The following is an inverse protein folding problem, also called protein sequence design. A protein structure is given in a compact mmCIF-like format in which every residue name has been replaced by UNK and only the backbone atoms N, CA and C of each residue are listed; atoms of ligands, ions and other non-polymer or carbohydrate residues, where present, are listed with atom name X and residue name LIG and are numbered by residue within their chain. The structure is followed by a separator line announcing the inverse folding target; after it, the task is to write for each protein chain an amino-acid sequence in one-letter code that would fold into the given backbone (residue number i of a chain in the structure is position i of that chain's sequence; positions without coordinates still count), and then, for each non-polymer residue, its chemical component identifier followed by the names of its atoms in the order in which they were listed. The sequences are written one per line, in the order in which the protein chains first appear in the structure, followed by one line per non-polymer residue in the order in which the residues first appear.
data_IF_785668090143
#
_entry.id   IF_785668090143
#
_cell.length_a   1.000
_cell.length_b   1.000
_cell.length_c   1.000
_cell.angle_alpha   90.00
_cell.angle_beta   90.00
_cell.angle_gamma   90.00
#
_symmetry.space_group_name_H-M   'P 1'
#
loop_
_entity.id
_entity.type
_entity.pdbx_description
1 polymer ?
#
# COMPACT_ATOMS: atom_id res chain seq x y z
N UNK A 1 25.04 2.90 34.77
CA UNK A 1 26.80 3.24 35.26
C UNK A 1 27.58 2.87 33.34
N UNK A 2 27.28 3.90 33.08
CA UNK A 2 28.27 3.99 31.51
C UNK A 2 29.44 4.50 31.55
N UNK A 3 30.48 2.71 31.44
CA UNK A 3 31.89 3.49 31.78
C UNK A 3 32.46 3.63 29.65
N UNK A 4 32.50 5.31 29.45
CA UNK A 4 33.41 5.63 28.47
C UNK A 4 34.72 4.87 28.18
N UNK A 5 35.24 4.44 27.49
CA UNK A 5 37.00 4.01 27.18
C UNK A 5 37.33 4.95 25.90
N UNK A 6 38.07 5.37 26.19
CA UNK A 6 38.74 6.62 24.61
C UNK A 6 40.11 6.37 24.65
N UNK A 7 40.58 6.19 23.49
CA UNK A 7 41.99 6.20 23.85
C UNK A 7 42.24 7.41 23.36
N UNK A 8 43.53 7.81 24.06
CA UNK A 8 44.71 8.62 24.42
C UNK A 8 45.84 8.66 23.50
N UNK A 9 45.99 9.62 22.84
CA UNK A 9 47.42 9.79 22.24
C UNK A 9 48.61 9.57 23.24
N UNK A 10 50.14 9.68 22.81
CA UNK A 10 50.80 9.16 23.59
C UNK A 10 50.99 10.74 24.64
N UNK A 11 50.90 12.19 24.01
CA UNK A 11 51.24 13.41 24.47
C UNK A 11 50.18 13.27 25.74
N UNK A 12 49.15 12.73 25.14
CA UNK A 12 47.78 13.36 25.99
C UNK A 12 47.82 12.28 27.52
N UNK A 13 48.16 11.28 27.58
CA UNK A 13 48.94 10.04 28.23
C UNK A 13 49.69 10.85 29.33
N UNK A 14 51.10 10.96 28.29
CA UNK A 14 51.94 11.42 29.17
C UNK A 14 51.91 12.53 30.05
N UNK A 15 50.96 13.53 29.62
CA UNK A 15 50.41 14.68 30.56
C UNK A 15 49.86 14.45 31.80
N UNK A 16 48.81 13.54 31.48
CA UNK A 16 47.66 12.87 32.50
C UNK A 16 48.65 12.30 33.53
N UNK A 17 49.59 11.46 32.92
CA UNK A 17 50.51 10.55 34.46
C UNK A 17 51.06 11.39 35.03
N UNK A 18 51.76 12.64 34.40
CA UNK A 18 52.52 13.37 34.91
C UNK A 18 51.88 14.05 36.23
N UNK A 19 50.27 14.83 35.60
CA UNK A 19 49.30 16.02 36.50
C UNK A 19 49.29 14.50 37.88
N UNK A 20 48.25 13.54 37.49
CA UNK A 20 48.39 12.62 38.59
C UNK A 20 49.35 11.76 39.35
N UNK A 21 50.26 11.93 39.04
CA UNK A 21 51.81 11.78 40.10
C UNK A 21 52.52 12.78 40.38
N UNK A 22 52.05 14.03 39.61
CA UNK A 22 51.88 15.34 40.94
C UNK A 22 51.04 15.40 42.08
N UNK A 23 49.79 14.27 41.80
CA UNK A 23 48.74 14.50 43.04
C UNK A 23 49.51 13.58 44.06
N UNK A 24 50.93 12.63 44.19
CA UNK A 24 51.13 11.75 45.22
C UNK A 24 50.10 10.40 45.14
N UNK A 25 49.72 10.36 44.02
CA UNK A 25 48.91 9.53 43.76
C UNK A 25 49.48 8.07 43.80
N UNK A 26 49.15 6.73 44.37
CA UNK A 26 49.92 5.43 44.67
C UNK A 26 50.31 4.89 43.70
N UNK A 27 49.95 5.15 42.18
CA UNK A 27 50.28 4.19 40.99
C UNK A 27 48.96 4.90 40.03
N UNK A 28 49.08 4.24 38.22
CA UNK A 28 48.30 4.61 37.27
C UNK A 28 48.14 3.64 37.00
N UNK A 29 46.68 2.73 36.90
CA UNK A 29 46.79 1.27 36.15
C UNK A 29 46.07 1.35 34.69
N UNK A 30 47.13 1.31 33.71
CA UNK A 30 46.66 0.94 31.81
C UNK A 30 46.08 -0.12 32.13
N UNK A 31 44.31 0.28 31.80
CA UNK A 31 43.35 -0.94 31.23
C UNK A 31 43.53 -0.91 29.59
N UNK A 32 42.96 -1.54 28.92
CA UNK A 32 43.23 -1.84 27.46
C UNK A 32 44.47 -1.42 26.46
N UNK A 33 45.49 -1.77 27.43
CA UNK A 33 46.79 -1.58 26.64
C UNK A 33 47.18 -2.12 25.13
N UNK A 34 46.09 -3.48 24.79
CA UNK A 34 46.34 -4.23 23.75
C UNK A 34 45.31 -3.02 22.47
N UNK A 35 44.93 -2.04 22.75
CA UNK A 35 44.40 -1.06 21.98
C UNK A 35 44.87 -0.04 21.49
N UNK A 36 46.29 -0.02 22.45
CA UNK A 36 47.44 1.32 22.23
C UNK A 36 48.42 1.37 21.34
N UNK A 37 48.24 0.12 20.73
CA UNK A 37 49.27 -0.56 19.49
C UNK A 37 48.34 -1.85 18.92
N UNK A 38 49.34 -2.10 18.05
CA UNK A 38 49.03 -3.29 16.77
C UNK A 38 49.78 -4.55 17.91
N UNK A 39 49.11 -5.56 18.85
CA UNK A 39 49.74 -6.37 18.92
C UNK A 39 49.19 -7.80 18.49
N UNK A 40 50.54 -8.51 18.05
CA UNK A 40 49.88 -10.11 18.20
C UNK A 40 50.16 -10.62 18.78
N UNK A 41 49.55 -11.16 19.50
CA UNK A 41 49.40 -12.34 20.72
C UNK A 41 50.78 -13.24 20.59
N UNK A 42 50.58 -14.04 21.49
CA UNK A 42 51.37 -15.07 21.96
C UNK A 42 50.77 -16.50 21.51
N UNK A 43 51.20 -17.20 20.90
CA UNK A 43 51.14 -18.75 19.90
C UNK A 43 51.34 -19.72 21.49
N UNK A 44 50.72 -20.99 21.50
CA UNK A 44 50.58 -21.89 22.50
C UNK A 44 52.38 -22.46 22.39
N UNK A 45 53.18 -22.04 21.76
CA UNK A 45 54.77 -22.15 21.55
C UNK A 45 55.48 -21.27 22.11
N UNK A 46 55.19 -20.46 22.58
CA UNK A 46 55.22 -19.15 23.41
C UNK A 46 56.16 -18.17 21.98
N UNK A 47 55.86 -18.57 20.93
CA UNK A 47 56.25 -17.56 20.00
C UNK A 47 55.19 -16.36 19.76
N UNK A 48 55.80 -15.22 19.34
CA UNK A 48 54.92 -14.17 18.98
C UNK A 48 54.06 -14.52 17.54
N UNK A 49 53.01 -14.14 17.33
CA UNK A 49 51.85 -14.30 16.50
C UNK A 49 50.88 -15.32 16.55
N UNK A 50 49.66 -14.61 16.80
CA UNK A 50 48.41 -15.05 16.45
C UNK A 50 48.62 -14.81 14.47
N UNK A 51 48.71 -15.54 13.42
CA UNK A 51 47.92 -15.38 12.82
C UNK A 51 46.36 -15.72 12.80
N UNK A 52 46.03 -14.61 13.48
CA UNK A 52 44.72 -14.36 12.93
C UNK A 52 44.31 -14.31 11.50
N UNK A 53 44.21 -15.65 11.04
CA UNK A 53 43.82 -15.80 9.46
C UNK A 53 42.57 -15.03 9.61
N UNK A 54 42.24 -13.74 9.22
CA UNK A 54 41.45 -13.15 9.26
C UNK A 54 40.48 -13.65 8.31
N UNK A 55 39.25 -14.51 9.18
CA UNK A 55 38.08 -14.83 8.56
C UNK A 55 37.99 -14.51 7.23
N UNK A 56 38.72 -14.57 6.56
CA UNK A 56 38.30 -13.80 4.87
C UNK A 56 37.19 -12.54 5.02
N UNK A 57 37.68 -11.43 5.31
CA UNK A 57 36.94 -10.26 5.27
C UNK A 57 36.32 -9.48 4.61
N UNK A 58 36.69 -10.16 3.21
CA UNK A 58 36.60 -9.08 2.00
C UNK A 58 34.98 -10.01 2.22
N UNK A 59 34.16 -8.91 1.31
CA UNK A 59 32.95 -8.92 1.16
C UNK A 59 32.55 -8.57 -0.59
N UNK A 60 33.36 -9.67 -1.42
CA UNK A 60 33.06 -9.74 -2.47
C UNK A 60 31.28 -9.64 -3.15
N UNK A 61 31.13 -8.13 -3.31
CA UNK A 61 29.92 -8.30 -4.09
C UNK A 61 29.73 -9.29 -5.20
N UNK A 62 30.20 -9.48 -6.05
CA UNK A 62 29.78 -10.04 -7.15
C UNK A 62 29.90 -11.53 -6.93
N UNK A 63 30.18 -11.99 -6.04
CA UNK A 63 29.73 -13.77 -5.43
C UNK A 63 28.57 -13.82 -4.56
N UNK A 64 28.07 -12.57 -4.63
CA UNK A 64 26.35 -12.89 -3.60
C UNK A 64 25.29 -12.89 -4.18
N UNK A 65 24.75 -13.97 -3.94
CA UNK A 65 23.24 -14.07 -4.85
C UNK A 65 22.58 -13.13 -4.95
N UNK A 66 21.73 -13.41 -5.86
CA UNK A 66 21.34 -12.13 -6.64
C UNK A 66 20.19 -11.71 -6.38
N UNK A 67 19.07 -12.89 -5.36
CA UNK A 67 17.78 -12.88 -4.68
C UNK A 67 17.60 -13.69 -4.18
N UNK A 68 16.80 -12.89 -3.15
CA UNK A 68 15.93 -13.23 -1.98
C UNK A 68 16.03 -14.86 -1.76
N UNK A 69 15.84 -15.27 -2.75
CA UNK A 69 15.77 -16.56 -2.28
C UNK A 69 16.61 -17.44 -2.87
N UNK A 70 17.66 -17.07 -3.53
CA UNK A 70 19.13 -17.50 -3.67
C UNK A 70 19.94 -17.12 -2.37
N UNK A 71 19.76 -16.12 -2.04
CA UNK A 71 20.17 -16.03 -0.56
C UNK A 71 20.04 -16.65 0.17
N UNK A 72 18.64 -16.87 0.88
CA UNK A 72 18.25 -17.89 1.32
C UNK A 72 18.54 -19.57 1.12
N UNK A 73 18.93 -19.74 -0.06
CA UNK A 73 19.49 -21.06 0.10
C UNK A 73 20.66 -21.21 0.23
N UNK A 74 21.56 -19.94 0.02
CA UNK A 74 22.81 -20.06 -0.46
C UNK A 74 23.67 -19.22 0.77
N UNK A 75 22.55 -18.95 2.22
CA UNK A 75 23.72 -18.01 3.23
C UNK A 75 24.20 -18.60 3.68
N UNK A 76 25.25 -19.83 3.88
CA UNK A 76 26.09 -20.28 3.90
C UNK A 76 27.46 -20.39 3.29
N UNK A 77 27.31 -19.51 2.31
CA UNK A 77 28.38 -19.17 1.21
C UNK A 77 28.73 -17.98 1.42
N UNK A 78 27.94 -16.70 2.00
CA UNK A 78 28.29 -15.70 2.66
C UNK A 78 28.39 -15.29 3.80
N UNK A 79 30.04 -14.88 3.96
CA UNK A 79 30.50 -14.61 5.12
C UNK A 79 29.25 -14.08 5.74
N UNK A 80 29.57 -14.04 7.28
CA UNK A 80 28.44 -13.67 8.78
C UNK A 80 28.57 -12.66 8.21
N UNK A 81 29.67 -11.46 8.60
CA UNK A 81 29.17 -10.38 8.46
C UNK A 81 29.02 -9.80 6.80
N UNK A 82 28.87 -10.59 6.34
CA UNK A 82 28.48 -9.81 4.54
C UNK A 82 27.36 -9.92 4.47
N UNK A 83 26.61 -10.76 5.22
CA UNK A 83 25.06 -11.19 4.78
C UNK A 83 24.35 -10.08 4.78
N UNK A 84 24.19 -9.35 5.88
CA UNK A 84 23.46 -8.34 5.74
C UNK A 84 23.77 -7.43 4.35
N UNK A 85 25.08 -6.83 3.92
CA UNK A 85 25.44 -6.03 2.64
C UNK A 85 24.75 -6.82 1.60
N UNK A 86 24.94 -8.15 1.72
CA UNK A 86 24.37 -8.79 0.53
C UNK A 86 22.51 -8.93 0.54
N UNK A 87 22.18 -8.61 1.54
CA UNK A 87 20.69 -9.05 1.59
C UNK A 87 20.52 -6.89 1.38
N UNK A 88 21.06 -6.22 1.86
CA UNK A 88 20.94 -4.85 1.58
C UNK A 88 21.17 -4.38 -0.18
N UNK A 89 21.81 -5.16 -0.53
CA UNK A 89 22.37 -5.13 -2.23
C UNK A 89 21.48 -5.77 -2.55
N UNK A 90 20.49 -6.88 -2.34
CA UNK A 90 19.14 -7.21 -3.43
C UNK A 90 18.13 -6.36 -3.07
N UNK A 91 18.19 -5.82 -2.03
CA UNK A 91 16.94 -5.17 -2.28
C UNK A 91 17.04 -3.39 -3.00
N UNK A 92 18.14 -3.11 -3.23
CA UNK A 92 18.70 -1.50 -3.55
C UNK A 92 18.34 -2.24 -5.09
N UNK A 93 18.85 -3.11 -5.29
CA UNK A 93 18.88 -3.63 -6.75
C UNK A 93 17.22 -3.84 -7.16
N UNK A 94 16.55 -4.56 -6.41
CA UNK A 94 15.05 -4.80 -7.01
C UNK A 94 14.35 -3.36 -6.66
N UNK A 95 14.55 -2.02 -5.95
CA UNK A 95 13.96 -1.13 -5.54
C UNK A 95 14.33 -0.68 -7.08
N UNK A 96 15.57 -0.32 -7.74
CA UNK A 96 16.18 0.33 -8.91
C UNK A 96 15.13 -0.17 -9.94
N UNK A 97 14.87 -1.33 -10.20
CA UNK A 97 14.71 -2.20 -11.38
C UNK A 97 12.86 -1.83 -10.98
N UNK A 98 12.46 -1.75 -10.01
CA UNK A 98 10.98 -1.60 -9.90
C UNK A 98 11.21 -0.06 -10.65
N UNK A 99 11.79 0.89 -10.19
CA UNK A 99 11.64 2.26 -10.38
C UNK A 99 11.60 2.45 -12.06
N UNK A 100 12.15 1.72 -12.77
CA UNK A 100 12.49 1.84 -14.09
C UNK A 100 11.29 1.39 -14.21
N UNK A 101 10.34 0.95 -14.07
CA UNK A 101 9.19 -0.23 -14.53
C UNK A 101 8.23 1.17 -14.59
N UNK A 102 8.19 1.93 -13.33
CA UNK A 102 7.41 2.92 -13.36
C UNK A 102 7.57 4.11 -13.90
N UNK A 103 9.03 4.27 -14.37
CA UNK A 103 9.54 5.01 -15.64
C UNK A 103 8.89 4.92 -16.80
N UNK A 104 8.79 3.93 -17.14
CA UNK A 104 8.64 3.43 -18.62
C UNK A 104 6.89 3.90 -18.45
N UNK A 105 6.31 2.96 -17.30
CA UNK A 105 4.89 3.35 -17.60
C UNK A 105 4.74 4.81 -17.94
N UNK A 106 5.15 5.64 -17.11
CA UNK A 106 4.79 7.24 -17.15
C UNK A 106 4.90 7.42 -18.54
N UNK A 107 6.08 7.03 -18.91
CA UNK A 107 5.82 7.16 -20.65
C UNK A 107 5.84 6.38 -21.62
N UNK A 108 4.39 5.86 -21.33
CA UNK A 108 4.03 4.86 -22.53
C UNK A 108 2.85 4.91 -22.94
N UNK A 109 2.84 5.04 -24.20
CA UNK A 109 1.50 4.93 -25.17
C UNK A 109 0.45 3.79 -24.65
N UNK A 110 1.09 2.88 -24.27
CA UNK A 110 0.52 1.31 -24.17
C UNK A 110 -0.31 1.35 -22.84
N UNK A 111 0.70 2.09 -21.95
CA UNK A 111 -0.19 2.15 -20.26
C UNK A 111 -1.56 2.97 -20.73
N UNK A 112 -1.01 4.10 -21.19
CA UNK A 112 -2.34 5.08 -21.60
C UNK A 112 -3.45 4.36 -22.03
N UNK A 113 -3.81 3.99 -22.82
CA UNK A 113 -4.72 3.27 -23.94
C UNK A 113 -5.11 1.91 -22.65
N UNK A 114 -4.18 1.26 -22.16
CA UNK A 114 -4.97 0.19 -21.31
C UNK A 114 -5.75 0.88 -20.11
N UNK A 115 -4.74 1.56 -19.69
CA UNK A 115 -5.90 2.53 -18.65
C UNK A 115 -7.36 3.27 -18.68
N UNK A 116 -7.65 3.72 -20.36
CA UNK A 116 -8.63 4.38 -20.90
C UNK A 116 -9.96 3.63 -20.63
N UNK A 117 -9.56 2.09 -21.42
CA UNK A 117 -10.17 0.37 -20.80
C UNK A 117 -10.80 0.56 -19.32
N UNK A 118 -9.78 0.70 -18.86
CA UNK A 118 -10.20 0.66 -17.13
C UNK A 118 -11.02 1.86 -16.80
N UNK A 119 -10.77 2.58 -17.52
CA UNK A 119 -11.52 4.18 -17.36
C UNK A 119 -12.78 4.39 -17.58
N UNK A 120 -12.89 3.78 -19.01
CA UNK A 120 -14.38 3.58 -19.80
C UNK A 120 -15.17 1.80 -19.16
N UNK A 121 -14.48 1.21 -18.70
CA UNK A 121 -15.47 0.14 -17.25
C UNK A 121 -15.81 0.70 -16.03
N UNK A 122 -14.70 1.62 -15.48
CA UNK A 122 -15.54 2.26 -14.45
C UNK A 122 -16.95 3.47 -14.37
N UNK A 123 -16.92 3.67 -15.39
CA UNK A 123 -17.50 4.60 -16.06
C UNK A 123 -19.12 3.82 -16.34
N UNK A 124 -18.63 2.33 -16.93
CA UNK A 124 -19.77 1.79 -17.29
C UNK A 124 -20.64 0.91 -15.83
N UNK A 125 -19.41 0.49 -15.26
CA UNK A 125 -20.10 -0.04 -13.72
C UNK A 125 -20.62 0.96 -12.94
N UNK A 126 -20.71 2.33 -13.48
CA UNK A 126 -21.64 3.29 -12.13
C UNK A 126 -22.77 3.12 -12.32
N UNK A 127 -23.84 2.76 -13.54
CA UNK A 127 -25.13 2.57 -13.14
C UNK A 127 -25.30 1.28 -12.37
N UNK A 128 -25.19 0.07 -13.05
CA UNK A 128 -25.07 -1.28 -11.78
C UNK A 128 -25.02 -0.99 -10.47
N UNK A 129 -24.06 -0.42 -9.98
CA UNK A 129 -23.35 -0.26 -8.92
C UNK A 129 -24.33 0.79 -7.94
N UNK A 130 -24.78 1.50 -8.80
CA UNK A 130 -25.85 2.81 -8.11
C UNK A 130 -27.15 1.83 -8.21
N UNK A 131 -27.81 1.30 -8.96
CA UNK A 131 -29.05 0.52 -9.04
C UNK A 131 -28.81 -0.62 -7.89
N UNK A 132 -27.75 -0.92 -7.45
CA UNK A 132 -27.93 -2.33 -6.22
C UNK A 132 -27.53 -0.98 -4.94
N UNK A 133 -27.02 -0.10 -5.04
CA UNK A 133 -26.80 0.86 -3.70
C UNK A 133 -28.27 1.57 -3.43
N UNK A 134 -29.15 1.62 -4.65
CA UNK A 134 -31.02 2.34 -4.38
C UNK A 134 -31.78 1.28 -4.79
N UNK A 135 -31.41 -0.33 -4.45
CA UNK A 135 -32.39 -0.92 -5.20
C UNK A 135 -32.99 -1.30 -4.15
N UNK A 136 -34.50 -1.09 -4.10
CA UNK A 136 -35.91 -1.75 -3.72
C UNK A 136 -35.49 -2.32 -2.64
N UNK A 137 -36.12 -2.11 -0.89
CA UNK A 137 -35.99 -3.09 -0.21
C UNK A 137 -34.25 -3.35 0.34
N UNK A 138 -33.68 -3.56 -0.50
CA UNK A 138 -32.19 -3.86 -0.17
C UNK A 138 -31.02 -3.24 0.02
N UNK A 139 -31.60 -1.77 -0.79
CA UNK A 139 -30.26 -0.80 -1.31
C UNK A 139 -29.74 0.29 -0.08
N UNK A 140 -28.71 0.18 0.24
CA UNK A 140 -28.10 1.14 1.95
C UNK A 140 -28.86 2.47 1.46
N UNK A 141 -28.74 3.07 -0.10
CA UNK A 141 -28.93 4.16 -0.10
C UNK A 141 -29.87 4.87 -0.09
N UNK A 142 -30.86 3.83 0.12
CA UNK A 142 -32.97 3.99 0.92
C UNK A 142 -32.83 4.22 2.08
N UNK A 143 -32.18 4.43 2.89
CA UNK A 143 -32.20 4.98 4.29
C UNK A 143 -31.94 6.39 4.71
N UNK A 144 -31.55 6.63 3.62
CA UNK A 144 -31.42 8.43 3.26
C UNK A 144 -32.36 9.07 2.38
N UNK A 145 -33.56 8.33 2.12
CA UNK A 145 -34.34 8.52 0.91
C UNK A 145 -36.02 8.17 1.83
N UNK A 146 -36.85 9.20 0.96
CA UNK A 146 -38.29 9.09 1.86
C UNK A 146 -38.78 8.80 -0.05
N UNK A 147 -39.71 8.31 -0.08
CA UNK A 147 -40.50 7.52 -0.87
C UNK A 147 -42.15 8.27 -1.07
N UNK A 148 -42.53 8.69 -2.12
CA UNK A 148 -43.90 8.10 -3.10
C UNK A 148 -44.24 6.91 -3.73
N UNK A 149 -44.95 6.22 -3.45
CA UNK A 149 -45.45 5.34 -4.52
C UNK A 149 -46.68 4.93 -4.62
N UNK A 150 -47.34 4.78 -6.27
CA UNK A 150 -48.44 4.97 -6.56
C UNK A 150 -48.48 3.62 -7.78
N UNK A 151 -49.10 2.71 -7.62
CA UNK A 151 -49.89 1.83 -8.20
C UNK A 151 -51.12 1.93 -8.61
N UNK A 152 -51.58 1.01 -9.66
CA UNK A 152 -53.39 1.57 -10.32
C UNK A 152 -53.95 0.74 -9.16
N UNK A 153 -53.74 0.22 -7.89
CA UNK A 153 -54.72 0.06 -6.71
C UNK A 153 -54.22 0.65 -5.18
N UNK A 154 -52.96 1.26 -5.35
CA UNK A 154 -52.81 1.86 -3.74
C UNK A 154 -51.62 2.85 -4.18
N UNK A 155 -51.78 3.90 -3.49
CA UNK A 155 -51.05 4.92 -3.05
C UNK A 155 -50.50 4.61 -1.74
N UNK A 156 -48.36 5.35 -1.35
CA UNK A 156 -48.23 5.08 -0.52
C UNK A 156 -47.55 6.38 -0.56
N UNK A 157 -47.21 7.09 0.90
CA UNK A 157 -46.09 7.74 1.13
C UNK A 157 -45.17 7.29 2.27
N UNK A 158 -43.61 7.30 2.44
CA UNK A 158 -42.69 7.10 4.19
C UNK A 158 -41.50 7.20 3.63
N UNK A 159 -40.77 6.19 4.29
CA UNK A 159 -39.39 5.86 4.15
C UNK A 159 -39.09 5.03 2.81
N UNK A 160 -38.10 5.33 2.01
CA UNK A 160 -38.15 4.48 0.70
C UNK A 160 -38.08 2.87 1.11
N UNK A 161 -36.97 2.32 2.06
CA UNK A 161 -37.22 1.51 2.78
C UNK A 161 -38.47 0.29 2.69
N UNK A 162 -39.47 0.95 3.22
CA UNK A 162 -41.17 0.52 2.94
C UNK A 162 -41.89 0.49 1.58
N UNK A 163 -41.25 0.46 0.80
CA UNK A 163 -42.26 0.67 -0.75
C UNK A 163 -42.12 -0.89 -0.93
N UNK A 164 -43.28 -0.69 -1.12
CA UNK A 164 -44.36 -2.33 -1.79
C UNK A 164 -44.63 -1.94 -3.14
N UNK A 165 -44.33 -1.83 -4.09
CA UNK A 165 -45.04 -1.74 -5.43
C UNK A 165 -45.93 -3.21 -5.73
N UNK A 166 -45.94 -4.22 -4.81
CA UNK A 166 -46.71 -5.33 -5.16
C UNK A 166 -47.88 -5.52 -4.26
N UNK A 167 -48.17 -4.37 -3.88
CA UNK A 167 -49.21 -4.64 -2.35
C UNK A 167 -50.67 -3.73 -2.49
N UNK A 168 -51.68 -4.57 -2.89
CA UNK A 168 -51.89 -5.45 -2.89
C UNK A 168 -51.72 -6.33 -3.81
N UNK A 169 -51.00 -7.79 -3.51
CA UNK A 169 -50.41 -8.49 -5.00
C UNK A 169 -51.42 -8.74 -5.88
N UNK A 170 -51.28 -8.54 -7.27
CA UNK A 170 -52.02 -8.57 -8.22
C UNK A 170 -51.47 -9.55 -9.36
N UNK A 171 -51.80 -10.46 -10.20
CA UNK A 171 -51.53 -10.91 -11.43
C UNK A 171 -51.45 -10.05 -12.71
N UNK A 172 -51.85 -8.51 -12.42
CA UNK A 172 -51.32 -7.71 -13.78
C UNK A 172 -50.96 -6.12 -12.70
N UNK A 173 -49.80 -6.52 -12.26
CA UNK A 173 -49.40 -5.16 -11.51
C UNK A 173 -49.35 -3.80 -12.18
N UNK A 174 -49.50 -3.45 -13.52
CA UNK A 174 -49.93 -2.40 -14.38
C UNK A 174 -48.75 -1.39 -14.63
N UNK A 175 -48.77 -0.53 -14.40
CA UNK A 175 -47.55 0.69 -14.76
C UNK A 175 -47.07 1.01 -13.04
N UNK A 176 -46.51 0.87 -12.47
CA UNK A 176 -46.19 1.27 -10.85
C UNK A 176 -45.07 2.79 -10.99
N UNK A 177 -45.16 3.73 -10.01
CA UNK A 177 -44.53 4.89 -10.35
C UNK A 177 -43.59 4.83 -8.50
N UNK A 178 -42.67 4.86 -8.40
CA UNK A 178 -41.72 5.76 -7.34
C UNK A 178 -40.92 6.49 -7.12
N UNK A 179 -41.74 8.03 -6.62
CA UNK A 179 -40.99 9.10 -6.53
C UNK A 179 -40.00 9.27 -5.83
N UNK A 180 -38.90 9.53 -5.69
CA UNK A 180 -37.66 9.32 -4.43
C UNK A 180 -37.60 11.09 -4.14
N UNK A 181 -37.35 11.06 -2.60
CA UNK A 181 -37.17 12.61 -2.14
C UNK A 181 -35.95 11.97 -1.40
N UNK A 182 -34.90 12.46 -1.45
CA UNK A 182 -33.61 12.83 -0.50
C UNK A 182 -33.89 13.64 0.69
N UNK A 183 -33.68 13.12 2.06
CA UNK A 183 -33.90 12.98 3.12
C UNK A 183 -32.59 13.55 3.91
N UNK A 184 -31.54 12.81 3.53
CA UNK A 184 -30.63 13.03 4.21
C UNK A 184 -29.41 13.16 2.87
N UNK A 185 -28.68 14.30 2.70
CA UNK A 185 -28.25 14.53 1.39
C UNK A 185 -26.84 14.23 1.58
N UNK A 186 -26.32 14.56 2.64
CA UNK A 186 -24.68 14.59 3.36
C UNK A 186 -24.64 13.17 3.51
N UNK A 187 -25.41 12.73 4.46
CA UNK A 187 -25.42 10.87 4.85
C UNK A 187 -25.45 9.99 3.42
N UNK A 188 -25.99 10.87 2.53
CA UNK A 188 -26.31 9.38 1.59
C UNK A 188 -24.98 9.85 0.37
N UNK A 189 -24.95 10.85 -0.04
CA UNK A 189 -23.42 11.13 -0.59
C UNK A 189 -21.87 10.21 0.10
N UNK A 190 -22.10 10.47 1.28
CA UNK A 190 -20.73 9.84 2.08
C UNK A 190 -21.16 8.11 1.93
N UNK A 191 -22.21 7.92 2.22
CA UNK A 191 -22.62 6.35 2.04
C UNK A 191 -22.22 5.88 0.61
N UNK A 192 -22.45 6.67 -0.59
CA UNK A 192 -22.45 6.32 -1.78
C UNK A 192 -20.99 6.16 -2.68
N UNK A 193 -20.17 7.60 -2.16
CA UNK A 193 -18.70 7.11 -2.66
C UNK A 193 -17.93 5.94 -1.09
N UNK A 194 -18.42 6.00 0.18
CA UNK A 194 -18.20 5.10 0.63
C UNK A 194 -18.17 3.20 0.35
N UNK A 195 -19.20 3.54 0.28
CA UNK A 195 -20.35 2.08 -0.17
C UNK A 195 -20.05 1.26 -1.21
N UNK A 196 -20.42 2.56 -2.56
CA UNK A 196 -20.09 2.08 -3.91
C UNK A 196 -19.32 2.50 -4.55
N UNK A 197 -18.54 3.57 -4.20
CA UNK A 197 -17.05 3.90 -4.63
C UNK A 197 -17.79 4.98 -5.67
N UNK A 198 -18.77 5.89 -5.82
CA UNK A 198 -19.22 6.67 -6.93
C UNK A 198 -19.32 7.78 -6.34
N UNK A 199 -18.33 8.75 -7.06
CA UNK A 199 -18.60 9.98 -6.50
C UNK A 199 -19.97 11.26 -7.25
N UNK A 200 -20.34 12.48 -6.42
CA UNK A 200 -21.97 12.70 -6.33
C UNK A 200 -21.76 13.54 -7.91
N UNK A 201 -20.35 13.58 -8.73
CA UNK A 201 -20.80 14.39 -9.38
C UNK A 201 -20.59 13.52 -11.07
N UNK A 202 -20.78 12.48 -10.64
CA UNK A 202 -21.14 11.14 -11.44
C UNK A 202 -22.25 10.76 -12.18
N UNK A 203 -23.27 11.56 -11.27
CA UNK A 203 -24.92 10.89 -11.05
C UNK A 203 -25.51 12.49 -11.25
N UNK A 204 -26.36 12.20 -11.94
CA UNK A 204 -27.85 12.94 -12.40
C UNK A 204 -28.99 12.32 -11.54
N UNK A 205 -30.17 13.08 -11.05
CA UNK A 205 -31.31 12.93 -10.88
C UNK A 205 -32.68 12.91 -11.99
N UNK A 206 -32.69 12.04 -12.78
CA UNK A 206 -33.46 11.28 -13.46
C UNK A 206 -35.19 10.44 -13.99
N UNK A 207 -35.38 10.88 -14.85
CA UNK A 207 -36.93 9.81 -14.82
C UNK A 207 -36.34 7.99 -15.34
N UNK A 208 -36.61 7.10 -15.10
CA UNK A 208 -36.28 5.65 -15.40
C UNK A 208 -37.29 5.17 -15.76
N UNK A 209 -37.83 4.64 -16.82
CA UNK A 209 -38.88 3.48 -16.84
C UNK A 209 -38.38 2.65 -17.04
N UNK A 210 -38.59 1.27 -16.24
CA UNK A 210 -38.21 -0.37 -16.55
C UNK A 210 -39.76 -0.90 -17.08
N UNK A 211 -39.22 -1.98 -18.15
CA UNK A 211 -40.57 -2.79 -18.11
C UNK A 211 -40.50 -3.82 -17.18
N UNK A 212 -41.68 -4.73 -16.80
CA UNK A 212 -41.46 -5.92 -15.95
C UNK A 212 -40.52 -7.10 -16.99
N UNK A 213 -39.81 -7.77 -16.30
CA UNK A 213 -39.75 -9.23 -17.01
C UNK A 213 -40.91 -10.02 -18.06
N UNK A 214 -41.00 -10.05 -19.02
CA UNK A 214 -41.74 -10.93 -19.58
C UNK A 214 -41.13 -12.33 -20.06
N UNK A 215 -41.65 -13.32 -18.97
CA UNK A 215 -40.85 -14.67 -19.29
C UNK A 215 -41.33 -15.02 -20.96
N UNK A 216 -40.37 -15.17 -21.56
CA UNK A 216 -40.93 -15.71 -23.54
C UNK A 216 -41.09 -17.07 -23.12
N UNK A 217 -42.95 -16.83 -23.49
CA UNK A 217 -43.51 -18.06 -23.46
C UNK A 217 -43.13 -19.44 -24.83
N UNK A 218 -42.89 -20.48 -23.97
CA UNK A 218 -42.15 -21.17 -24.80
C UNK A 218 -43.20 -21.39 -26.05
N UNK A 219 -42.70 -21.51 -27.01
CA UNK A 219 -43.22 -21.68 -28.53
C UNK A 219 -44.25 -23.48 -28.51
N UNK A 220 -45.47 -23.46 -28.03
CA UNK A 220 -46.34 -24.70 -28.33
C UNK A 220 -47.06 -24.77 -26.79
N UNK A 221 -47.68 -23.99 -26.46
CA UNK A 221 -49.32 -24.19 -25.63
C UNK A 221 -50.02 -23.12 -26.57
N UNK A 222 -51.24 -23.96 -26.85
CA UNK A 222 -52.64 -23.15 -27.49
C UNK A 222 -53.82 -22.16 -26.66
N UNK A 223 -53.09 -21.86 -24.78
CA UNK A 223 -53.89 -21.47 -23.82
C UNK A 223 -52.91 -20.36 -23.16
N UNK A 224 -51.73 -19.43 -24.36
CA UNK A 224 -51.71 -18.34 -23.27
C UNK A 224 -52.00 -17.46 -24.22
N UNK A 225 -53.02 -16.68 -24.04
CA UNK A 225 -53.39 -15.24 -24.29
C UNK A 225 -52.59 -14.36 -23.93
N UNK A 226 -52.20 -13.69 -24.84
CA UNK A 226 -50.85 -12.97 -25.16
C UNK A 226 -51.52 -11.95 -24.58
N UNK A 227 -51.31 -11.44 -23.01
CA UNK A 227 -51.47 -10.58 -22.30
C UNK A 227 -49.94 -10.01 -22.54
N UNK A 228 -49.76 -8.54 -23.29
CA UNK A 228 -48.77 -7.95 -23.68
C UNK A 228 -47.99 -8.06 -22.47
N UNK A 229 -46.48 -7.85 -21.72
CA UNK A 229 -46.11 -7.72 -20.55
C UNK A 229 -45.91 -5.49 -20.53
N UNK A 230 -46.08 -5.85 -21.66
CA UNK A 230 -45.79 -4.32 -22.44
C UNK A 230 -46.49 -2.89 -21.47
N UNK A 231 -47.47 -3.58 -20.58
CA UNK A 231 -48.46 -2.41 -19.78
C UNK A 231 -47.62 -2.38 -17.91
N UNK A 232 -46.93 -3.59 -18.27
CA UNK A 232 -46.21 -3.56 -16.87
C UNK A 232 -45.06 -2.90 -16.69
N UNK A 233 -44.75 -1.96 -16.17
CA UNK A 233 -43.76 -1.04 -15.94
C UNK A 233 -43.36 -0.30 -14.63
N UNK A 234 -42.26 -0.15 -14.21
CA UNK A 234 -42.06 0.47 -12.91
C UNK A 234 -41.59 2.12 -13.54
N UNK A 235 -41.52 3.03 -12.88
CA UNK A 235 -41.07 4.56 -13.07
C UNK A 235 -40.42 4.80 -12.14
N UNK A 236 -39.45 5.17 -12.25
CA UNK A 236 -38.32 5.44 -11.36
C UNK A 236 -38.49 7.14 -11.37
N UNK A 237 -39.26 8.17 -10.71
CA UNK A 237 -38.76 9.57 -10.82
C UNK A 237 -37.60 9.96 -9.54
N UNK A 238 -36.94 10.64 -9.85
CA UNK A 238 -35.83 11.19 -9.37
C UNK A 238 -34.82 9.98 -8.63
N UNK A 239 -34.50 9.30 -10.04
CA UNK A 239 -33.62 8.56 -9.09
C UNK A 239 -32.84 8.62 -9.66
N UNK A 240 -31.32 8.49 -8.47
CA UNK A 240 -29.90 8.97 -9.04
C UNK A 240 -30.03 7.94 -9.93
N UNK A 241 -29.15 8.00 -11.28
CA UNK A 241 -28.43 7.59 -12.49
C UNK A 241 -26.94 7.92 -12.40
N UNK A 242 -26.47 7.58 -13.55
CA UNK A 242 -24.68 7.90 -13.88
C UNK A 242 -24.97 8.83 -15.10
N UNK A 243 -24.26 9.86 -14.91
CA UNK A 243 -24.88 10.98 -16.36
C UNK A 243 -24.48 10.48 -17.39
N UNK A 244 -25.27 10.73 -18.97
CA UNK A 244 -25.08 10.00 -19.96
C UNK A 244 -23.72 9.97 -20.51
N UNK A 245 -23.65 11.29 -20.54
CA UNK A 245 -22.42 11.74 -21.31
C UNK A 245 -20.66 11.30 -20.20
N UNK A 246 -20.22 10.06 -20.47
CA UNK A 246 -19.34 9.44 -20.11
C UNK A 246 -18.01 10.13 -20.34
N UNK A 247 -17.51 11.50 -21.13
CA UNK A 247 -16.83 12.65 -21.01
C UNK A 247 -16.71 13.17 -19.95
N UNK A 248 -17.98 13.58 -19.16
CA UNK A 248 -18.09 14.12 -18.17
C UNK A 248 -18.16 13.56 -16.56
N UNK A 249 -17.52 11.95 -17.05
CA UNK A 249 -17.09 11.40 -16.06
C UNK A 249 -15.66 10.94 -15.44
N UNK A 250 -14.87 12.14 -15.05
CA UNK A 250 -13.55 12.03 -14.84
C UNK A 250 -13.33 10.41 -13.89
N UNK A 251 -12.17 9.68 -14.33
CA UNK A 251 -11.49 8.79 -13.39
C UNK A 251 -10.34 9.18 -13.92
N UNK A 252 -9.56 9.38 -12.80
CA UNK A 252 -8.25 10.15 -12.60
C UNK A 252 -7.38 9.06 -13.09
N UNK A 253 -6.63 10.04 -13.65
CA UNK A 253 -5.18 8.78 -14.26
C UNK A 253 -4.69 8.55 -13.62
N UNK A 254 -4.09 7.25 -12.96
CA UNK A 254 -2.71 7.19 -12.37
C UNK A 254 -1.20 7.54 -12.55
N UNK A 255 -1.69 8.25 -13.77
CA UNK A 255 0.26 8.47 -14.34
C UNK A 255 0.03 9.84 -13.87
N UNK A 256 -1.13 10.76 -13.22
CA UNK A 256 -0.34 12.05 -12.70
C UNK A 256 0.27 11.70 -10.89
N UNK A 257 -0.61 10.62 -10.90
CA UNK A 257 -0.32 10.19 -9.53
C UNK A 257 0.99 9.55 -9.11
N UNK A 258 1.59 8.63 -10.52
CA UNK A 258 2.75 7.94 -10.25
C UNK A 258 4.05 9.43 -11.16
N UNK A 259 3.56 10.50 -11.43
CA UNK A 259 4.52 11.67 -12.14
C UNK A 259 4.48 12.45 -10.23
N UNK A 260 3.69 12.40 -9.68
CA UNK A 260 4.20 12.53 -8.41
C UNK A 260 4.60 12.11 -7.39
N UNK A 261 4.54 10.54 -7.44
CA UNK A 261 5.07 9.60 -6.68
C UNK A 261 6.79 9.49 -7.16
N UNK A 262 7.48 9.76 -7.77
CA UNK A 262 8.94 9.59 -8.52
C UNK A 262 9.62 10.06 -7.93
N UNK A 263 9.32 10.97 -7.39
CA UNK A 263 10.51 12.39 -6.72
C UNK A 263 10.08 11.51 -5.09
N UNK A 264 9.75 11.05 -4.86
CA UNK A 264 9.66 10.28 -3.18
C UNK A 264 10.21 9.04 -3.55
N UNK A 265 9.64 8.58 -4.48
CA UNK A 265 10.15 7.13 -4.93
C UNK A 265 12.02 7.31 -5.33
N UNK A 266 12.55 8.35 -5.55
CA UNK A 266 14.16 8.98 -5.77
C UNK A 266 14.52 8.54 -4.47
N UNK A 267 13.52 9.53 -3.48
CA UNK A 267 14.36 10.11 -2.18
C UNK A 267 14.38 9.17 -1.24
N UNK A 268 13.13 7.81 -1.69
CA UNK A 268 13.79 6.25 -1.42
C UNK A 268 15.06 5.66 -1.47
N UNK A 269 14.97 5.64 -3.31
CA UNK A 269 15.90 4.93 -3.73
C UNK A 269 17.46 5.59 -3.04
N UNK A 270 17.82 7.28 -3.35
CA UNK A 270 18.83 8.14 -2.76
C UNK A 270 18.95 7.43 -1.19
N UNK A 271 17.83 7.37 -0.18
CA UNK A 271 18.09 6.97 1.40
C UNK A 271 18.42 5.33 0.63
N UNK A 272 17.93 4.48 0.39
CA UNK A 272 19.05 3.35 -0.14
C UNK A 272 20.06 2.95 -0.37
N UNK A 273 20.49 3.60 -1.70
CA UNK A 273 21.79 4.06 -1.51
C UNK A 273 22.79 4.60 -0.85
N UNK A 274 22.49 5.76 -0.27
CA UNK A 274 23.33 5.85 0.89
C UNK A 274 23.52 5.33 1.80
N UNK A 275 22.50 4.67 2.67
CA UNK A 275 22.54 3.73 3.34
C UNK A 275 23.29 2.29 3.27
N UNK A 276 23.21 1.83 1.90
CA UNK A 276 24.24 0.99 1.60
C UNK A 276 25.66 0.94 1.72
N UNK A 277 25.79 2.20 0.94
CA UNK A 277 26.97 2.83 0.97
C UNK A 277 27.93 3.12 2.47
N UNK A 278 26.98 3.54 3.61
CA UNK A 278 26.95 3.73 4.74
C UNK A 278 27.84 2.33 5.39
N UNK A 279 26.71 1.57 5.18
CA UNK A 279 27.01 0.23 5.94
C UNK A 279 28.62 -0.49 5.35
N UNK A 280 28.38 -0.17 3.84
CA UNK A 280 29.68 -1.33 3.18
C UNK A 280 31.18 -0.11 3.52
N UNK A 281 31.01 1.15 4.00
CA UNK A 281 31.69 2.10 5.07
C UNK A 281 32.00 1.88 6.33
N UNK A 282 31.47 0.84 6.69
CA UNK A 282 31.09 0.19 8.58
C UNK A 282 31.11 1.91 9.20
N UNK A 283 30.39 3.08 8.52
CA UNK A 283 29.96 4.13 9.50
C UNK A 283 28.60 3.80 9.47
N UNK A 284 27.69 3.63 9.06
CA UNK A 284 26.12 3.62 9.61
C UNK A 284 25.59 3.66 10.65
N UNK A 285 25.60 4.81 11.22
CA UNK A 285 24.36 5.02 12.63
C UNK A 285 23.27 4.85 12.44
N UNK A 286 23.02 2.67 12.30
CA UNK A 286 21.49 2.25 12.50
C UNK A 286 21.79 1.06 12.67
N UNK A 287 20.93 -0.04 13.20
CA UNK A 287 20.80 -1.56 13.28
C UNK A 287 20.58 -1.64 11.87
N UNK A 288 20.91 -2.65 11.32
CA UNK A 288 21.24 -2.78 9.95
C UNK A 288 19.65 -3.77 10.09
N UNK A 289 19.66 -4.41 10.95
CA UNK A 289 18.15 -5.30 10.91
C UNK A 289 17.16 -4.36 10.73
N UNK A 290 17.39 -3.26 11.71
CA UNK A 290 16.06 -2.01 11.58
C UNK A 290 16.17 -1.31 10.20
N UNK A 291 16.83 -0.88 9.27
CA UNK A 291 17.18 -0.52 8.15
C UNK A 291 16.69 -1.23 7.26
N UNK A 292 16.86 -3.18 6.88
CA UNK A 292 16.36 -3.74 6.08
C UNK A 292 15.00 -4.02 6.58
N UNK A 293 14.40 -4.10 7.62
CA UNK A 293 12.95 -4.63 8.46
C UNK A 293 12.06 -3.36 7.99
N UNK A 294 12.64 -1.86 7.65
CA UNK A 294 12.02 -0.74 7.34
C UNK A 294 11.55 -0.58 5.74
N UNK A 295 12.73 -0.84 5.32
CA UNK A 295 13.12 -1.01 3.56
C UNK A 295 12.44 -1.53 2.98
N UNK A 296 12.06 -2.56 3.42
CA UNK A 296 11.67 -3.95 2.66
C UNK A 296 9.85 -3.78 2.21
N UNK A 297 9.06 -3.07 3.49
CA UNK A 297 7.79 -2.83 2.88
C UNK A 297 7.63 -1.97 1.90
N UNK A 298 8.02 -0.91 1.91
CA UNK A 298 7.93 0.01 0.43
C UNK A 298 8.74 -0.54 -1.03
N UNK A 299 10.16 -1.44 -0.98
CA UNK A 299 10.63 -1.96 -1.52
C UNK A 299 9.37 -2.94 -2.59
N UNK A 300 8.99 -3.82 -1.57
CA UNK A 300 8.31 -5.05 -1.80
C UNK A 300 6.82 -4.80 -2.78
N UNK A 301 6.26 -3.29 -2.08
CA UNK A 301 5.25 -2.54 -2.95
C UNK A 301 5.30 -2.20 -4.34
N UNK A 302 6.41 -1.11 -4.10
CA UNK A 302 7.29 -0.87 -5.63
C UNK A 302 7.11 -2.63 -6.36
N UNK A 303 8.01 -3.18 -6.15
CA UNK A 303 8.23 -4.39 -6.67
C UNK A 303 6.69 -5.13 -7.22
N UNK A 304 5.70 -5.43 -6.19
CA UNK A 304 4.96 -6.26 -6.73
C UNK A 304 3.94 -5.43 -7.87
N UNK A 305 3.59 -3.67 -7.95
CA UNK A 305 3.32 -2.82 -8.74
C UNK A 305 4.16 -3.11 -10.43
N UNK A 306 5.26 -3.13 -10.26
CA UNK A 306 6.04 -3.25 -11.10
C UNK A 306 6.05 -4.76 -11.88
N UNK A 307 5.41 -5.46 -11.63
CA UNK A 307 5.06 -6.90 -12.17
C UNK A 307 3.17 -6.82 -12.78
N UNK A 308 2.93 -6.21 -11.49
CA UNK A 308 1.70 -5.38 -12.36
C UNK A 308 1.21 -4.92 -13.63
N UNK A 309 2.49 -4.09 -13.96
CA UNK A 309 3.20 -3.07 -14.85
C UNK A 309 2.91 -4.04 -15.94
N UNK A 310 3.95 -5.34 -16.09
CA UNK A 310 4.41 -5.99 -16.98
C UNK A 310 3.17 -6.88 -17.64
N UNK A 311 2.60 -7.39 -16.86
CA UNK A 311 1.34 -7.98 -16.50
C UNK A 311 0.02 -7.26 -18.12
N UNK A 312 -0.20 -5.78 -17.53
CA UNK A 312 -0.97 -5.05 -18.24
C UNK A 312 -0.44 -4.89 -19.83
N UNK A 313 1.06 -4.41 -20.15
CA UNK A 313 1.93 -4.53 -21.23
C UNK A 313 1.54 -5.96 -22.30
N UNK A 314 1.26 -7.04 -21.56
CA UNK A 314 0.82 -8.42 -22.22
C UNK A 314 -0.51 -8.75 -22.45
N UNK A 315 -1.43 -7.59 -21.54
CA UNK A 315 -2.97 -7.53 -21.91
C UNK A 315 -2.86 -7.13 -23.71
N UNK A 316 -3.41 -7.27 -24.49
CA UNK A 316 -3.69 -6.87 -26.06
C UNK A 316 -4.99 -6.52 -26.08
N UNK A 317 -5.45 -5.94 -27.42
CA UNK A 317 -6.92 -5.47 -27.36
C UNK A 317 -7.85 -6.75 -27.77
N UNK A 318 -7.22 -7.77 -28.40
CA UNK A 318 -7.83 -9.12 -28.45
C UNK A 318 -8.25 -9.57 -27.38
N UNK A 319 -7.81 -9.48 -25.79
CA UNK A 319 -8.07 -10.59 -24.79
C UNK A 319 -8.20 -9.49 -23.67
N UNK A 320 -8.33 -7.69 -23.81
CA UNK A 320 -9.30 -7.04 -22.72
C UNK A 320 -10.57 -7.47 -22.47
N UNK A 321 -11.50 -7.44 -22.66
CA UNK A 321 -12.74 -8.25 -23.02
C UNK A 321 -12.82 -9.31 -21.89
N UNK A 322 -11.53 -10.54 -22.33
CA UNK A 322 -11.79 -11.38 -21.53
C UNK A 322 -11.40 -11.63 -19.78
N UNK A 323 -10.17 -10.74 -20.06
CA UNK A 323 -9.26 -10.34 -19.04
C UNK A 323 -9.41 -9.32 -18.30
N UNK A 324 -10.59 -8.88 -18.23
CA UNK A 324 -10.90 -7.70 -17.83
C UNK A 324 -10.51 -7.57 -16.19
N UNK A 325 -10.72 -8.28 -15.34
CA UNK A 325 -10.83 -8.83 -14.12
C UNK A 325 -9.49 -8.26 -13.85
N UNK A 326 -8.28 -8.68 -14.22
CA UNK A 326 -7.28 -8.83 -14.61
C UNK A 326 -6.23 -7.63 -14.78
N UNK A 327 -6.93 -7.28 -15.56
CA UNK A 327 -6.54 -5.50 -15.93
C UNK A 327 -6.89 -4.97 -14.80
N UNK A 328 -8.14 -4.84 -14.47
CA UNK A 328 -8.81 -3.64 -13.11
C UNK A 328 -7.53 -4.01 -12.13
N UNK A 329 -7.43 -5.71 -11.39
CA UNK A 329 -6.73 -5.56 -10.16
C UNK A 329 -4.93 -5.38 -10.45
N UNK A 330 -4.72 -5.52 -11.68
CA UNK A 330 -3.29 -4.94 -11.72
C UNK A 330 -3.32 -3.17 -12.12
N UNK A 331 -4.44 -2.81 -12.19
CA UNK A 331 -4.14 -1.39 -12.26
C UNK A 331 -4.37 -0.68 -10.87
N UNK A 332 -5.53 -1.65 -10.14
CA UNK A 332 -5.44 -1.24 -8.63
C UNK A 332 -4.12 -1.20 -7.85
N UNK A 333 -3.26 -2.59 -8.28
CA UNK A 333 -2.62 -2.75 -7.60
C UNK A 333 -1.20 -1.98 -7.56
N UNK A 334 -1.17 -1.22 -9.17
CA UNK A 334 -0.20 -0.04 -9.71
C UNK A 334 -0.65 1.38 -8.53
N UNK A 335 -1.70 1.43 -8.53
CA UNK A 335 -2.08 2.61 -8.00
C UNK A 335 -2.23 2.62 -6.33
N UNK A 336 -2.45 1.28 -6.08
CA UNK A 336 -2.28 1.15 -4.51
C UNK A 336 -0.62 1.37 -3.88
N UNK A 337 0.31 0.56 -4.71
CA UNK A 337 1.46 0.64 -4.57
C UNK A 337 2.09 2.06 -4.08
N UNK A 338 1.90 2.80 -5.18
CA UNK A 338 1.96 4.26 -5.27
C UNK A 338 1.46 5.59 -4.60
N UNK A 339 0.43 4.92 -3.67
CA UNK A 339 -0.11 5.68 -2.72
C UNK A 339 0.14 6.75 -1.87
N UNK A 340 1.02 5.33 -0.99
CA UNK A 340 1.77 6.15 -0.16
C UNK A 340 2.99 7.15 -0.02
N UNK A 341 3.61 7.06 -1.03
CA UNK A 341 4.66 7.93 -1.97
C UNK A 341 4.22 9.08 -1.88
N UNK A 342 3.05 9.35 -2.90
CA UNK A 342 1.96 10.25 -2.80
C UNK A 342 1.74 11.26 -2.11
N UNK A 343 1.72 10.58 -0.72
CA UNK A 343 0.67 11.02 0.65
C UNK A 343 1.86 11.92 1.18
N UNK A 344 2.80 11.80 0.91
CA UNK A 344 4.21 12.56 1.84
C UNK A 344 4.35 13.98 1.06
N UNK A 345 3.98 14.31 -0.11
CA UNK A 345 3.73 15.35 -0.49
C UNK A 345 2.83 16.57 0.60
N UNK A 346 3.09 17.54 1.36
CA UNK A 346 2.72 18.04 2.22
C UNK A 346 1.41 18.59 2.68
N UNK A 347 1.76 18.74 4.24
CA UNK A 347 1.25 19.05 5.62
C UNK A 347 0.36 17.84 5.95
N UNK A 348 0.48 17.90 7.16
CA UNK A 348 -0.32 16.66 8.31
C UNK A 348 -1.88 16.54 7.99
N UNK A 349 -2.46 17.84 7.47
CA UNK A 349 -3.81 17.78 7.17
C UNK A 349 -4.25 17.22 6.02
N UNK A 350 -3.31 17.05 5.03
CA UNK A 350 -3.52 15.55 3.92
C UNK A 350 -3.47 14.48 4.20
N UNK A 351 -2.97 13.75 5.18
CA UNK A 351 -2.73 12.10 5.63
C UNK A 351 -4.18 11.62 5.74
N UNK A 352 -5.12 12.33 6.48
CA UNK A 352 -6.52 12.11 6.91
C UNK A 352 -7.50 12.24 5.42
N UNK A 353 -7.37 13.14 4.54
CA UNK A 353 -7.91 13.27 3.55
C UNK A 353 -7.28 12.37 2.29
N UNK A 354 -6.16 11.89 2.14
CA UNK A 354 -5.68 11.00 1.41
C UNK A 354 -5.89 9.54 2.33
N UNK A 355 -5.74 9.31 3.13
CA UNK A 355 -6.79 8.15 3.68
C UNK A 355 -7.95 8.05 3.41
N UNK A 356 -9.03 8.86 3.49
CA UNK A 356 -10.16 9.04 2.58
C UNK A 356 -9.97 8.44 1.16
N UNK A 357 -9.20 9.25 0.33
CA UNK A 357 -9.07 8.69 -1.12
C UNK A 357 -8.30 7.21 -1.02
N UNK A 358 -7.39 6.54 -0.11
CA UNK A 358 -7.50 5.37 -0.29
C UNK A 358 -8.25 4.53 0.51
N UNK A 359 -9.38 4.84 1.33
CA UNK A 359 -10.33 4.23 1.71
C UNK A 359 -10.95 4.35 1.06
N UNK A 360 -11.82 5.33 0.03
CA UNK A 360 -12.51 5.37 -0.87
C UNK A 360 -12.26 4.07 -2.00
N UNK A 361 -11.47 3.06 -2.31
CA UNK A 361 -11.19 2.37 -2.71
C UNK A 361 -10.77 0.86 -1.96
N UNK A 362 -11.16 1.10 -0.43
CA UNK A 362 -10.78 -0.16 0.06
C UNK A 362 -12.05 -0.43 1.06
N UNK A 363 -12.84 0.53 1.31
CA UNK A 363 -14.25 0.23 2.02
C UNK A 363 -13.99 1.02 3.73
N UNK A 364 -13.05 1.09 4.29
CA UNK A 364 -12.54 1.38 6.15
C UNK A 364 -12.23 2.74 6.17
N UNK A 365 -13.12 3.68 6.53
CA UNK A 365 -12.73 4.56 7.09
C UNK A 365 -12.15 4.60 8.57
N UNK A 366 -10.71 5.71 8.92
CA UNK A 366 -10.70 5.54 10.26
C UNK A 366 -9.38 6.84 9.99
N UNK A 367 -9.82 7.88 11.27
CA UNK A 367 -9.11 9.05 11.02
C UNK A 367 -8.00 8.48 12.15
N UNK A 368 -7.01 8.52 11.55
CA UNK A 368 -6.11 8.42 12.69
C UNK A 368 -4.69 9.14 12.60
N UNK A 369 -3.98 10.10 13.71
CA UNK A 369 -2.90 10.43 13.78
C UNK A 369 -1.72 8.89 13.60
N UNK A 370 -0.94 9.00 13.02
CA UNK A 370 -0.44 7.40 12.94
C UNK A 370 0.44 6.64 14.12
N UNK A 371 0.02 6.31 15.10
CA UNK A 371 0.54 5.62 15.82
C UNK A 371 1.00 4.19 16.05
N UNK A 372 1.78 3.52 16.40
CA UNK A 372 1.95 2.10 16.55
C UNK A 372 0.64 1.40 16.71
N UNK A 373 -0.31 2.00 18.33
CA UNK A 373 -1.59 1.16 18.04
C UNK A 373 -2.50 1.35 16.66
N UNK A 374 -2.88 3.11 16.45
CA UNK A 374 -3.64 2.61 15.19
C UNK A 374 -3.09 2.02 13.97
N UNK A 375 -1.99 1.01 13.79
CA UNK A 375 -1.04 0.25 13.04
C UNK A 375 -1.95 -1.15 13.06
N UNK A 376 -2.40 -1.33 14.25
CA UNK A 376 -2.60 -2.78 14.84
C UNK A 376 -4.00 -2.68 14.46
N UNK A 377 -4.87 -1.38 14.94
CA UNK A 377 -5.97 -1.47 14.13
C UNK A 377 -6.70 -0.96 12.51
N UNK A 378 -5.34 -0.93 12.27
CA UNK A 378 -5.78 -0.10 10.51
C UNK A 378 -4.57 -0.66 9.67
N UNK A 379 -4.09 -2.03 9.53
CA UNK A 379 -2.73 -2.37 9.11
C UNK A 379 -2.71 -1.48 7.21
N UNK A 380 -3.13 -1.00 6.55
CA UNK A 380 -3.18 -0.29 5.39
C UNK A 380 -2.81 1.07 6.01
N UNK A 381 -2.58 1.85 7.28
CA UNK A 381 -1.75 2.43 7.36
C UNK A 381 0.11 2.62 7.73
N UNK A 382 0.46 1.51 7.83
CA UNK A 382 1.82 1.25 8.17
C UNK A 382 3.10 1.10 6.83
N UNK A 383 2.39 1.45 5.64
CA UNK A 383 3.08 1.77 4.15
C UNK A 383 3.27 3.63 4.54
N UNK A 384 2.07 4.48 4.84
CA UNK A 384 2.41 5.71 5.49
C UNK A 384 3.20 5.95 6.72
N UNK A 385 3.20 5.12 7.58
CA UNK A 385 3.95 5.66 8.37
C UNK A 385 5.50 5.10 8.36
N UNK A 386 5.72 3.89 8.00
CA UNK A 386 7.26 3.62 7.40
C UNK A 386 7.74 4.78 6.75
N UNK A 387 7.29 5.19 5.25
CA UNK A 387 7.85 5.95 4.54
C UNK A 387 7.85 7.68 5.15
N UNK A 388 6.90 8.17 5.86
CA UNK A 388 7.09 9.56 6.32
C UNK A 388 7.83 9.05 7.86
N UNK A 389 8.60 8.34 8.06
CA UNK A 389 9.73 8.23 9.18
C UNK A 389 10.93 7.91 8.40
N UNK A 390 11.38 7.61 6.95
CA UNK A 390 12.43 7.08 6.05
C UNK A 390 12.69 8.06 5.81
N UNK A 391 11.86 8.86 4.28
CA UNK A 391 11.91 10.04 4.00
C UNK A 391 10.94 11.25 4.34
N UNK A 392 9.97 11.11 5.64
CA UNK A 392 9.44 12.20 5.36
C UNK A 392 9.50 13.70 6.12
N UNK A 393 9.16 14.32 6.74
CA UNK A 393 9.33 15.84 7.59
C UNK A 393 10.19 14.91 8.77
N UNK A 394 9.61 13.81 9.36
CA UNK A 394 10.35 13.36 10.35
C UNK A 394 11.24 12.07 10.16
N UNK A 395 11.47 11.90 8.89
CA UNK A 395 12.33 11.09 8.72
C UNK A 395 13.93 10.98 8.44
N UNK A 396 15.11 10.09 7.89
CA UNK A 396 16.20 10.06 8.36
C UNK A 396 16.98 11.42 8.25
N UNK A 397 16.53 12.09 7.32
CA UNK A 397 17.45 13.56 7.41
C UNK A 397 17.09 14.34 8.09
N UNK A 398 16.15 14.08 8.84
CA UNK A 398 15.70 15.27 10.11
C UNK A 398 15.55 14.46 11.70
N UNK A 399 15.48 13.18 11.94
CA UNK A 399 15.81 12.60 12.71
C UNK A 399 17.42 11.90 13.43
N UNK A 400 17.72 11.90 12.26
CA UNK A 400 19.24 10.66 11.78
C UNK A 400 18.52 9.54 11.63
N UNK A 401 19.67 8.89 11.03
CA UNK A 401 19.54 7.26 10.70
C UNK A 401 19.12 6.48 11.90
N UNK A 402 19.41 6.18 12.74
CA UNK A 402 19.20 5.69 14.04
C UNK A 402 17.74 5.12 14.53
N UNK A 403 17.41 6.79 14.33
CA UNK A 403 16.36 6.86 15.46
C UNK A 403 14.61 6.57 14.23
N UNK A 404 15.18 7.36 13.04
CA UNK A 404 14.03 6.74 11.95
C UNK A 404 14.37 5.67 12.05
N UNK A 405 15.20 4.90 11.50
CA UNK A 405 15.08 3.57 11.10
C UNK A 405 14.35 2.80 11.82
N UNK A 406 14.98 2.75 13.04
CA UNK A 406 14.27 2.03 14.36
C UNK A 406 12.90 2.26 14.65
N UNK A 407 12.18 3.25 14.80
CA UNK A 407 10.79 4.10 14.31
C UNK A 407 10.15 2.96 13.38
N UNK A 408 10.74 3.18 12.07
CA UNK A 408 10.07 2.55 10.83
C UNK A 408 9.82 0.79 10.74
N UNK A 409 11.19 0.42 11.46
CA UNK A 409 11.01 -0.91 11.79
C UNK A 409 10.40 -1.70 13.23
N UNK A 410 10.10 -0.59 13.90
CA UNK A 410 8.92 -1.40 14.97
C UNK A 410 7.59 -0.77 14.39
N UNK A 411 7.27 -0.05 13.46
CA UNK A 411 5.85 -0.07 13.04
C UNK A 411 5.86 -1.13 11.99
N UNK A 412 6.68 -1.63 10.76
CA UNK A 412 6.64 -3.18 10.23
C UNK A 412 6.65 -4.44 11.30
N UNK A 413 7.12 -4.35 12.52
CA UNK A 413 7.24 -5.47 13.95
C UNK A 413 6.03 -5.23 14.34
N UNK A 414 4.90 -4.16 14.55
CA UNK A 414 3.67 -3.69 14.85
C UNK A 414 2.58 -5.33 14.25
N UNK A 415 2.75 -4.95 13.01
CA UNK A 415 1.46 -6.00 11.77
C UNK A 415 2.10 -6.62 12.51
N UNK A 416 0.62 -7.82 13.17
CA UNK A 416 0.40 -9.28 13.03
C UNK A 416 0.54 -9.82 11.81
N UNK A 417 0.35 -11.32 11.70
CA UNK A 417 0.08 -12.02 10.79
C UNK A 417 -1.02 -11.72 10.03
N UNK A 418 -2.40 -11.55 11.05
CA UNK A 418 -3.35 -11.40 10.30
C UNK A 418 -3.32 -9.77 9.47
N UNK A 419 -2.88 -8.49 10.08
CA UNK A 419 -2.59 -7.46 9.35
C UNK A 419 -1.81 -7.64 8.29
N UNK A 420 -1.09 -8.30 8.19
CA UNK A 420 -0.38 -8.88 6.85
C UNK A 420 -1.33 -9.17 5.56
N UNK A 421 -2.48 -10.10 6.36
CA UNK A 421 -3.52 -10.64 5.43
C UNK A 421 -3.70 -9.46 4.54
N UNK A 422 -3.90 -7.95 4.75
CA UNK A 422 -4.41 -6.92 3.95
C UNK A 422 -3.39 -6.63 2.67
N UNK A 423 -2.36 -7.54 2.28
CA UNK A 423 -1.17 -6.81 1.21
C UNK A 423 -1.62 -8.03 0.89
N UNK A 424 -0.61 -7.91 -0.77
CA UNK A 424 -0.59 -8.86 -1.43
C UNK A 424 -0.09 -10.20 -0.96
N UNK A 425 0.04 -11.56 -1.29
CA UNK A 425 0.28 -12.71 -1.22
C UNK A 425 1.97 -12.59 -1.85
N UNK A 426 2.55 -11.92 -2.60
CA UNK A 426 3.54 -11.72 -3.29
C UNK A 426 4.58 -10.54 -2.10
N UNK A 427 3.98 -10.38 -1.75
CA UNK A 427 4.32 -8.95 -0.57
C UNK A 427 4.69 -9.66 0.83
N UNK A 428 3.42 -10.80 1.03
CA UNK A 428 4.18 -11.71 2.17
C UNK A 428 4.78 -12.39 2.49
N UNK A 429 4.92 -13.20 1.20
CA UNK A 429 6.32 -14.51 0.96
C UNK A 429 7.39 -13.50 1.38
N UNK A 430 7.84 -12.34 0.00
CA UNK A 430 8.84 -11.76 0.51
C UNK A 430 9.39 -11.46 2.04
N UNK A 431 8.22 -10.29 2.37
CA UNK A 431 8.31 -10.15 3.44
C UNK A 431 9.09 -11.28 4.73
N UNK A 432 7.96 -12.34 4.51
CA UNK A 432 8.11 -13.69 5.29
C UNK A 432 10.02 -14.02 5.10
N UNK A 433 10.50 -13.77 3.91
CA UNK A 433 11.50 -14.06 3.64
C UNK A 433 12.55 -13.68 4.17
N UNK A 434 12.65 -12.39 3.99
CA UNK A 434 13.37 -11.03 4.42
C UNK A 434 13.47 -11.73 6.19
N UNK A 435 12.06 -11.43 6.91
CA UNK A 435 12.27 -11.87 8.42
C UNK A 435 12.53 -13.37 8.77
N UNK A 436 12.78 -13.98 7.80
CA UNK A 436 13.62 -15.50 7.94
C UNK A 436 14.75 -14.86 7.88
N UNK A 437 15.41 -14.58 6.62
CA UNK A 437 16.92 -14.17 6.20
C UNK A 437 17.75 -13.19 7.21
N UNK A 438 17.10 -12.06 8.08
CA UNK A 438 17.34 -11.31 9.04
C UNK A 438 17.37 -12.47 10.83
N UNK A 439 16.72 -13.68 10.63
CA UNK A 439 16.79 -14.45 12.20
C UNK A 439 18.19 -15.39 11.52
N UNK A 440 18.39 -15.29 10.39
CA UNK A 440 19.68 -16.22 10.13
C UNK A 440 21.13 -15.59 9.78
N UNK A 441 21.22 -13.98 9.78
CA UNK A 441 21.76 -13.45 9.57
C UNK A 441 22.61 -12.93 10.58
N UNK A 442 21.46 -12.40 11.74
CA UNK A 442 22.28 -11.36 12.96
C UNK A 442 21.71 -12.58 14.22
N UNK A 443 22.19 -13.73 14.25
CA UNK A 443 21.99 -14.54 15.24
C UNK A 443 22.79 -14.70 16.19
#
# INVERSE_FOLDING_TARGET
MTDWVAYMDDNTKAKRISWIQGLNMGGISDWALDLGGWFSGIKENGTIGWTVEPDNLDCDRNAWPKTLEDLDANIGKVPIHCRGMALMDILTKELAGAVDKYREVSSSDDYKQRFEWYADWVKDSIEPRLMKFTALKTGEGLKYMDCKWSTPYAKGQGPCTEVNLYDPDHADPGGRTVEYTLRDEEGFYNALMKDAGISKEWIEWTTITEPDYCPTCPPKNEFCPPKPCADNYIKYVNVPSRIPDKNKIKVEDPKDLIEKAIPHIDDMVDLAYITSYELSMGILDADITDVITSLSMPVFMLQDASKSIEEIKKIGKEHHDTKKKELILNILSIVFSIIPFVGFAGQAVGIATRFATAALIIGEIGNAALSIVDIVENPAAAPFAILGLLIGAEGVQVRGAREAFKKAANVRRALKPDGLKSFSQEFVRKDSLVQGLLKKCFK
#
